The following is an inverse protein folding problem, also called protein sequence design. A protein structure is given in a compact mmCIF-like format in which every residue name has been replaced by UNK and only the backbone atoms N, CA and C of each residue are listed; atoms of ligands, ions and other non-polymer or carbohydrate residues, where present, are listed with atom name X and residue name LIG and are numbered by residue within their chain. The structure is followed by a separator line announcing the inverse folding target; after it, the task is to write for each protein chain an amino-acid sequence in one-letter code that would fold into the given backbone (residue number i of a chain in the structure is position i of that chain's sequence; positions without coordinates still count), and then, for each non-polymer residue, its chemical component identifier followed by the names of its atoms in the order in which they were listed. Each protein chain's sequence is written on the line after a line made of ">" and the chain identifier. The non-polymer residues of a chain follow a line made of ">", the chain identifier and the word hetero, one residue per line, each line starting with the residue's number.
data_IF_331639318547
#
_entry.id   IF_331639318547
#
_cell.length_a   1.000
_cell.length_b   1.000
_cell.length_c   1.000
_cell.angle_alpha   90.00
_cell.angle_beta   90.00
_cell.angle_gamma   90.00
#
_symmetry.space_group_name_H-M   'P 1'
#
loop_
_entity.id
_entity.type
_entity.pdbx_description
1 polymer ?
#
# COMPACT_ATOMS: atom_id res chain seq x y z
N UNK A 1 -66.38 -16.37 13.34
CA UNK A 1 -65.42 -17.43 13.49
C UNK A 1 -64.62 -17.58 11.80
N UNK A 2 -63.76 -16.76 11.75
CA UNK A 2 -62.42 -17.63 12.11
C UNK A 2 -62.27 -18.50 11.36
N UNK A 3 -61.42 -18.50 10.32
CA UNK A 3 -60.05 -19.17 9.81
C UNK A 3 -59.00 -19.09 8.76
N UNK A 4 -57.81 -18.80 8.60
CA UNK A 4 -57.07 -18.28 7.41
C UNK A 4 -56.58 -19.34 6.60
N UNK A 5 -56.11 -19.54 5.53
CA UNK A 5 -55.33 -20.78 4.88
C UNK A 5 -54.52 -21.44 5.41
N UNK A 6 -53.86 -23.15 4.54
CA UNK A 6 -52.42 -23.48 5.27
C UNK A 6 -51.46 -23.07 4.28
N UNK A 7 -50.61 -22.70 4.98
CA UNK A 7 -49.13 -22.50 4.29
C UNK A 7 -48.16 -24.04 3.76
N UNK A 8 -47.67 -24.07 2.48
CA UNK A 8 -46.15 -24.33 2.92
C UNK A 8 -45.53 -24.54 1.72
N UNK A 9 -44.58 -23.48 0.78
CA UNK A 9 -43.53 -24.04 -0.20
C UNK A 9 -42.91 -22.74 0.62
N UNK A 10 -41.62 -23.10 0.50
CA UNK A 10 -40.28 -22.37 0.97
C UNK A 10 -39.51 -21.74 0.16
N UNK A 11 -39.72 -20.31 0.16
CA UNK A 11 -38.62 -19.64 -0.69
C UNK A 11 -37.54 -19.28 -0.02
N UNK A 12 -36.38 -19.86 -0.55
CA UNK A 12 -35.21 -18.91 0.00
C UNK A 12 -35.04 -17.35 0.59
N UNK A 13 -34.79 -17.38 1.82
CA UNK A 13 -34.70 -15.75 1.95
C UNK A 13 -33.56 -15.23 1.81
N UNK A 14 -33.07 -14.63 0.72
CA UNK A 14 -32.09 -13.81 -0.11
C UNK A 14 -33.03 -12.26 0.45
N UNK A 15 -33.18 -11.94 1.92
CA UNK A 15 -33.75 -10.88 1.56
C UNK A 15 -32.44 -9.69 2.59
N UNK A 16 -31.78 -8.74 1.68
CA UNK A 16 -30.37 -8.23 1.90
C UNK A 16 -31.23 -6.91 1.86
N UNK A 17 -32.17 -6.30 2.74
CA UNK A 17 -32.00 -4.55 2.20
C UNK A 17 -31.28 -3.76 2.12
N UNK A 18 -31.11 -2.81 1.21
CA UNK A 18 -30.24 -1.84 1.62
C UNK A 18 -29.92 -1.33 2.82
N UNK A 19 -28.66 -1.42 3.09
CA UNK A 19 -28.52 -0.43 4.72
C UNK A 19 -29.27 1.31 3.87
N UNK A 20 -30.23 2.13 4.51
CA UNK A 20 -30.49 3.16 4.45
C UNK A 20 -29.78 4.44 5.18
N UNK A 21 -28.64 4.39 4.24
CA UNK A 21 -27.59 5.49 4.29
C UNK A 21 -28.10 6.86 4.06
N UNK A 22 -27.86 7.56 5.53
CA UNK A 22 -27.99 8.98 5.51
C UNK A 22 -26.66 9.65 4.40
N UNK A 23 -26.87 10.35 3.64
CA UNK A 23 -26.00 11.02 3.01
C UNK A 23 -24.42 10.86 3.43
N UNK A 24 -23.40 10.64 2.57
CA UNK A 24 -22.32 10.15 3.54
C UNK A 24 -21.63 11.25 4.07
N UNK A 25 -21.11 11.50 5.54
CA UNK A 25 -20.51 12.32 5.59
C UNK A 25 -19.38 13.03 4.70
N UNK A 26 -18.99 14.51 4.57
CA UNK A 26 -18.62 14.67 3.65
C UNK A 26 -17.04 14.32 4.55
N UNK A 27 -15.85 14.43 3.44
CA UNK A 27 -14.76 13.43 3.67
C UNK A 27 -13.92 14.26 4.76
N UNK A 28 -13.78 13.99 5.92
CA UNK A 28 -12.77 14.76 7.05
C UNK A 28 -11.88 13.64 7.28
N UNK A 29 -10.17 14.15 7.54
CA UNK A 29 -9.67 14.08 7.79
C UNK A 29 -9.11 12.93 9.05
N UNK A 30 -9.82 13.29 10.11
CA UNK A 30 -10.13 12.99 11.49
C UNK A 30 -11.10 11.47 11.13
N UNK A 31 -12.09 11.74 10.48
CA UNK A 31 -12.56 10.56 10.47
C UNK A 31 -11.84 9.16 9.44
N UNK A 32 -11.17 9.56 8.96
CA UNK A 32 -10.47 8.62 8.02
C UNK A 32 -9.65 8.06 8.57
N UNK A 33 -9.02 9.09 9.60
CA UNK A 33 -8.14 8.05 10.67
C UNK A 33 -8.38 7.33 12.19
N UNK A 34 -9.87 7.78 12.14
CA UNK A 34 -10.83 7.26 13.48
C UNK A 34 -11.18 6.09 12.91
N UNK A 35 -11.72 5.83 11.67
CA UNK A 35 -12.02 4.81 11.07
C UNK A 35 -10.92 3.35 11.09
N UNK A 36 -9.84 4.49 10.34
CA UNK A 36 -8.60 3.54 10.06
C UNK A 36 -8.39 2.53 11.34
N UNK A 37 -7.99 3.52 12.31
CA UNK A 37 -8.03 2.80 13.45
C UNK A 37 -8.48 2.04 14.75
N UNK A 38 -10.11 2.65 13.74
CA UNK A 38 -10.92 1.19 14.46
C UNK A 38 -11.11 -0.03 13.76
N UNK A 39 -10.80 -0.24 12.68
CA UNK A 39 -10.84 -1.12 11.82
C UNK A 39 -9.17 -1.68 12.08
N UNK A 40 -8.43 -1.10 12.20
CA UNK A 40 -6.94 -1.75 12.84
C UNK A 40 -6.94 -3.15 14.06
N UNK A 41 -7.45 -1.70 15.14
CA UNK A 41 -8.31 -2.53 16.31
C UNK A 41 -8.30 -4.01 16.05
N UNK A 42 -10.08 -3.87 15.62
CA UNK A 42 -10.89 -4.97 15.63
C UNK A 42 -9.72 -6.11 14.35
N UNK A 43 -9.33 -5.41 13.39
CA UNK A 43 -8.69 -6.82 12.87
C UNK A 43 -7.38 -7.09 13.12
N UNK A 44 -6.67 -6.20 13.99
CA UNK A 44 -5.37 -6.28 14.34
C UNK A 44 -5.05 -7.73 13.87
N UNK A 45 -4.74 -8.79 14.83
CA UNK A 45 -4.36 -9.44 14.73
C UNK A 45 -4.07 -10.32 13.43
N UNK A 46 -5.32 -10.10 12.53
CA UNK A 46 -5.24 -10.45 10.87
C UNK A 46 -3.98 -9.65 10.34
N UNK A 47 -3.78 -8.70 10.23
CA UNK A 47 -3.37 -7.34 9.67
C UNK A 47 -2.26 -7.73 10.13
N UNK A 48 -1.40 -7.77 11.51
CA UNK A 48 0.01 -8.18 11.84
C UNK A 48 0.62 -9.07 11.35
N UNK A 49 -0.08 -10.43 11.75
CA UNK A 49 -0.22 -11.62 11.14
C UNK A 49 0.56 -11.86 10.23
N UNK A 50 -0.60 -11.22 8.61
CA UNK A 50 -0.32 -10.54 7.60
C UNK A 50 1.21 -10.44 7.44
N UNK A 51 1.49 -9.22 8.35
CA UNK A 51 3.10 -8.10 8.06
C UNK A 51 4.08 -8.90 8.28
N UNK A 52 4.21 -10.21 9.05
CA UNK A 52 5.25 -11.17 9.63
C UNK A 52 6.49 -11.46 8.47
N UNK A 53 5.54 -11.73 6.92
CA UNK A 53 6.44 -11.81 6.17
C UNK A 53 7.42 -10.93 5.37
N UNK A 54 6.90 -9.66 5.51
CA UNK A 54 6.96 -8.99 4.73
C UNK A 54 8.39 -8.14 5.83
N UNK A 55 7.74 -8.16 7.21
CA UNK A 55 8.97 -7.62 8.24
C UNK A 55 9.92 -8.56 8.62
N UNK A 56 9.85 -9.98 8.44
CA UNK A 56 11.31 -10.68 8.24
C UNK A 56 12.01 -10.31 7.12
N UNK A 57 11.66 -10.40 5.61
CA UNK A 57 12.36 -10.31 5.13
C UNK A 57 13.25 -9.21 4.77
N UNK A 58 12.15 -7.88 5.09
CA UNK A 58 12.86 -6.50 5.53
C UNK A 58 13.70 -6.59 6.31
N UNK A 59 13.77 -6.81 8.14
CA UNK A 59 14.68 -7.06 8.88
C UNK A 59 16.04 -8.25 8.13
N UNK A 60 15.86 -8.74 7.10
CA UNK A 60 17.02 -9.78 6.87
C UNK A 60 18.12 -8.82 6.10
N UNK A 61 16.91 -8.74 5.02
CA UNK A 61 17.57 -7.69 4.09
C UNK A 61 18.37 -5.86 4.93
N UNK A 62 18.30 -5.58 6.20
CA UNK A 62 18.38 -4.63 6.72
C UNK A 62 19.54 -5.11 6.98
N UNK A 63 19.42 -6.54 7.64
CA UNK A 63 20.81 -6.92 8.76
C UNK A 63 21.68 -7.69 7.73
N UNK A 64 21.57 -7.64 6.30
CA UNK A 64 22.57 -7.97 5.48
C UNK A 64 23.11 -6.95 4.59
N UNK A 65 22.49 -5.70 5.03
CA UNK A 65 22.75 -4.53 4.25
C UNK A 65 23.59 -3.79 5.56
N UNK A 66 23.11 -3.86 6.70
CA UNK A 66 24.31 -3.66 7.14
C UNK A 66 25.60 -4.53 8.09
N UNK A 67 25.56 -6.01 7.55
CA UNK A 67 26.34 -6.67 7.57
C UNK A 67 27.40 -6.60 6.97
N UNK A 68 27.02 -6.52 5.25
CA UNK A 68 27.79 -5.68 4.11
C UNK A 68 28.37 -4.13 4.43
N UNK A 69 27.69 -3.51 4.48
CA UNK A 69 28.20 -1.90 4.17
C UNK A 69 29.18 -0.99 5.38
N UNK A 70 28.43 -2.06 6.52
CA UNK A 70 29.44 -1.15 7.80
C UNK A 70 31.11 -1.28 7.45
N UNK A 71 31.50 -2.38 7.46
CA UNK A 71 32.81 -2.82 7.19
C UNK A 71 33.34 -1.72 6.16
N UNK A 72 32.85 -1.75 4.88
CA UNK A 72 33.27 -1.03 4.01
C UNK A 72 33.05 0.30 4.17
N UNK A 73 32.55 1.46 5.39
CA UNK A 73 32.21 2.31 5.59
C UNK A 73 33.65 2.68 6.75
N UNK A 74 34.03 1.55 7.59
CA UNK A 74 34.87 1.54 8.14
C UNK A 74 36.10 1.68 7.61
N UNK A 75 36.61 0.77 6.43
CA UNK A 75 37.64 0.66 5.12
C UNK A 75 37.86 1.95 5.01
N UNK A 76 36.92 2.21 3.89
CA UNK A 76 36.62 3.50 3.59
C UNK A 76 36.89 4.77 4.36
N UNK A 77 36.78 4.54 5.49
CA UNK A 77 37.13 5.91 6.37
C UNK A 77 39.15 6.03 6.77
N UNK A 78 39.81 4.78 6.28
CA UNK A 78 41.15 5.00 6.58
C UNK A 78 41.68 5.59 5.86
N UNK A 79 42.90 6.50 6.19
CA UNK A 79 43.37 7.49 5.06
C UNK A 79 44.84 6.75 4.67
N UNK A 80 44.73 6.56 3.12
CA UNK A 80 45.61 5.82 2.72
C UNK A 80 45.65 6.78 1.33
N UNK A 81 47.03 6.91 0.90
CA UNK A 81 47.89 7.65 -0.21
C UNK A 81 47.97 6.42 -1.53
N UNK A 82 47.78 5.03 -1.52
CA UNK A 82 47.90 4.00 -2.25
C UNK A 82 47.08 4.37 -3.24
N UNK A 83 47.36 4.13 -4.38
CA UNK A 83 46.28 4.26 -5.75
C UNK A 83 45.86 2.92 -5.42
N UNK A 84 46.68 2.28 -5.66
CA UNK A 84 46.02 0.11 -5.55
C UNK A 84 44.97 0.36 -4.45
N UNK A 85 44.94 0.62 -3.50
CA UNK A 85 44.34 0.52 -2.15
C UNK A 85 42.56 1.23 -2.41
N UNK A 86 43.03 2.69 -2.92
CA UNK A 86 41.71 3.09 -3.35
C UNK A 86 40.85 2.35 -4.11
N UNK A 87 41.66 2.05 -5.35
CA UNK A 87 41.10 1.42 -6.58
C UNK A 87 40.45 0.06 -5.80
N UNK A 88 40.60 -0.62 -5.68
CA UNK A 88 40.28 -2.13 -4.77
C UNK A 88 38.92 -1.48 -3.85
N UNK A 89 39.39 -0.37 -3.07
CA UNK A 89 37.91 0.32 -2.39
C UNK A 89 36.77 0.52 -2.89
N UNK A 90 37.03 0.99 -4.09
CA UNK A 90 35.79 1.76 -4.83
C UNK A 90 35.20 0.53 -5.04
N UNK A 91 35.62 -0.44 -6.16
CA UNK A 91 35.43 -1.47 -6.63
C UNK A 91 34.58 -2.12 -5.53
N UNK A 92 35.20 -2.82 -4.72
CA UNK A 92 34.08 -3.55 -3.04
C UNK A 92 32.75 -2.64 -3.03
N UNK A 93 33.04 -1.69 -2.85
CA UNK A 93 31.59 -0.70 -2.76
C UNK A 93 30.84 -0.93 -3.71
N UNK A 94 31.28 -0.41 -5.13
CA UNK A 94 30.40 -0.83 -6.28
C UNK A 94 29.68 -2.45 -6.82
N UNK A 95 30.91 -2.71 -6.31
CA UNK A 95 30.34 -4.64 -6.56
C UNK A 95 29.15 -4.99 -5.09
N UNK A 96 29.43 -4.27 -3.94
CA UNK A 96 28.46 -4.39 -2.93
C UNK A 96 27.29 -3.37 -3.33
N UNK A 97 27.30 -1.93 -3.72
CA UNK A 97 26.18 -1.69 -4.41
C UNK A 97 25.05 -2.61 -5.23
N UNK A 98 25.92 -2.86 -6.18
CA UNK A 98 25.08 -3.86 -7.37
C UNK A 98 24.92 -5.12 -6.82
N UNK A 99 25.22 -5.37 -6.12
CA UNK A 99 24.67 -6.79 -5.18
C UNK A 99 23.35 -6.97 -4.53
N UNK A 100 23.63 -5.95 -3.52
CA UNK A 100 22.18 -5.36 -2.81
C UNK A 100 21.01 -4.65 -3.60
N UNK A 101 21.68 -4.01 -4.83
CA UNK A 101 20.73 -3.78 -6.24
C UNK A 101 19.63 -4.38 -6.76
N UNK A 102 20.83 -5.87 -6.86
CA UNK A 102 20.05 -7.08 -7.58
C UNK A 102 19.46 -7.68 -6.35
N UNK A 103 20.26 -7.88 -5.25
CA UNK A 103 18.62 -8.50 -4.21
C UNK A 103 17.40 -7.59 -3.69
N UNK A 104 17.68 -6.59 -3.85
CA UNK A 104 16.43 -5.43 -4.01
C UNK A 104 15.53 -5.74 -4.82
N UNK A 105 16.16 -6.07 -5.96
CA UNK A 105 15.03 -6.44 -7.39
C UNK A 105 14.25 -7.57 -7.77
N UNK A 106 15.04 -8.78 -6.77
CA UNK A 106 14.95 -9.91 -6.36
C UNK A 106 13.23 -9.87 -5.16
N UNK A 107 13.83 -9.36 -4.70
CA UNK A 107 12.36 -8.94 -3.55
C UNK A 107 10.98 -7.59 -4.11
N UNK A 108 11.46 -7.07 -4.72
CA UNK A 108 10.34 -6.37 -5.39
C UNK A 108 9.58 -6.91 -5.85
N UNK A 109 9.66 -8.08 -6.14
CA UNK A 109 8.63 -9.27 -7.34
C UNK A 109 7.33 -9.23 -5.87
N UNK A 110 7.74 -10.49 -4.96
CA UNK A 110 6.86 -10.66 -3.65
C UNK A 110 6.39 -9.48 -3.42
N UNK A 111 7.11 -8.68 -2.92
CA UNK A 111 6.70 -7.14 -2.19
C UNK A 111 5.86 -6.91 -3.02
N UNK A 112 5.33 -6.48 -4.48
CA UNK A 112 4.62 -6.01 -5.05
C UNK A 112 3.48 -6.84 -4.88
N UNK A 113 3.43 -7.93 -4.84
CA UNK A 113 2.39 -8.94 -4.59
C UNK A 113 1.06 -8.64 -2.95
N UNK A 114 2.54 -8.59 -2.06
CA UNK A 114 1.81 -8.49 -1.13
C UNK A 114 1.01 -7.08 -1.01
N UNK A 115 1.82 -6.37 -1.44
CA UNK A 115 1.22 -5.08 -1.40
C UNK A 115 -0.57 -4.94 -2.02
N UNK A 116 -0.44 -5.44 -3.50
CA UNK A 116 -1.70 -5.54 -4.02
C UNK A 116 -2.83 -6.75 -3.16
N UNK A 117 -2.29 -7.38 -2.28
CA UNK A 117 -3.24 -8.38 -1.26
C UNK A 117 -3.49 -7.29 -0.46
N UNK A 118 -2.39 -7.01 0.39
CA UNK A 118 -3.06 -5.94 1.81
C UNK A 118 -4.02 -4.81 0.78
N UNK A 119 -4.09 -4.36 -0.44
CA UNK A 119 -5.24 -3.36 -0.67
C UNK A 119 -6.12 -3.80 -1.07
N UNK A 120 -6.42 -5.45 -1.16
CA UNK A 120 -7.69 -6.15 -0.99
C UNK A 120 -8.28 -6.28 -0.27
N UNK A 121 -7.20 -6.92 1.17
CA UNK A 121 -8.20 -7.04 2.33
C UNK A 121 -8.61 -6.04 2.71
N UNK A 122 -7.82 -4.46 2.35
CA UNK A 122 -8.29 -3.69 3.09
C UNK A 122 -9.89 -2.59 2.18
N UNK A 123 -9.75 -3.06 1.17
CA UNK A 123 -11.00 -3.17 0.78
C UNK A 123 -12.12 -4.35 0.76
N UNK A 124 -11.53 -5.30 1.45
CA UNK A 124 -12.96 -6.36 1.54
C UNK A 124 -13.20 -5.70 3.32
N UNK A 125 -12.15 -5.27 4.06
CA UNK A 125 -12.70 -4.74 5.57
C UNK A 125 -13.77 -3.71 5.16
N UNK A 126 -13.49 -2.56 4.30
CA UNK A 126 -14.29 -1.21 3.81
C UNK A 126 -15.40 -1.84 3.32
N UNK A 127 -15.63 -3.19 3.05
CA UNK A 127 -16.67 -3.73 2.48
C UNK A 127 -17.74 -4.19 3.36
N UNK A 128 -17.06 -4.28 4.11
CA UNK A 128 -17.55 -4.98 5.91
C UNK A 128 -17.32 -6.69 6.10
N UNK A 129 -16.36 -7.31 4.73
CA UNK A 129 -15.90 -8.65 5.06
C UNK A 129 -15.28 -8.75 6.35
N UNK A 130 -14.89 -10.30 6.33
CA UNK A 130 -13.78 -10.56 7.41
C UNK A 130 -12.52 -11.09 6.92
N UNK A 131 -11.78 -10.35 6.96
CA UNK A 131 -10.11 -10.73 6.69
C UNK A 131 -9.45 -12.11 6.67
N UNK A 132 -8.78 -12.22 5.73
CA UNK A 132 -7.71 -13.81 5.97
C UNK A 132 -6.68 -13.64 5.71
N UNK A 133 -5.85 -14.19 6.52
CA UNK A 133 -4.11 -14.99 6.06
C UNK A 133 -4.09 -14.93 4.73
N UNK A 134 -4.70 -16.01 4.32
CA UNK A 134 -4.47 -16.86 3.28
C UNK A 134 -4.88 -15.42 2.04
N UNK A 135 -5.50 -14.87 2.42
CA UNK A 135 -5.50 -13.74 1.11
C UNK A 135 -4.00 -13.21 0.92
N UNK A 136 -3.35 -12.64 1.81
CA UNK A 136 -1.84 -12.12 1.52
C UNK A 136 -0.86 -13.13 0.67
N UNK A 137 -1.15 -14.78 0.80
CA UNK A 137 -0.33 -15.74 0.24
C UNK A 137 -0.97 -15.91 -1.13
N UNK A 138 -2.17 -15.19 -1.72
CA UNK A 138 -3.19 -15.42 -2.89
C UNK A 138 -2.05 -14.63 -4.25
N UNK A 139 -2.21 -15.44 -5.36
CA UNK A 139 -1.83 -15.10 -5.96
C UNK A 139 -2.83 -14.95 -7.50
N UNK A 140 -4.14 -14.10 -6.88
CA UNK A 140 -4.95 -13.88 -7.45
C UNK A 140 -4.42 -13.05 -9.01
N UNK A 141 -4.31 -12.78 -9.63
CA UNK A 141 -4.34 -11.92 -10.51
C UNK A 141 -2.33 -11.21 -10.56
N UNK A 142 -1.66 -11.94 -9.81
CA UNK A 142 -0.34 -11.32 -9.93
C UNK A 142 0.83 -10.51 -10.63
N UNK A 143 0.27 -10.98 -12.08
CA UNK A 143 1.25 -10.42 -12.78
C UNK A 143 0.44 -8.89 -13.20
N UNK A 144 -0.77 -8.98 -13.13
CA UNK A 144 -1.76 -7.34 -13.18
C UNK A 144 -0.73 -6.12 -12.23
N UNK A 145 -0.73 -6.92 -11.08
CA UNK A 145 -0.48 -5.63 -9.68
C UNK A 145 1.03 -5.56 -10.08
N UNK A 146 1.60 -6.79 -10.34
CA UNK A 146 3.32 -6.99 -10.57
C UNK A 146 3.29 -5.66 -11.88
N UNK A 147 3.13 -6.02 -13.03
CA UNK A 147 2.95 -4.87 -14.07
C UNK A 147 3.31 -3.45 -13.21
N UNK A 148 1.71 -3.32 -12.62
CA UNK A 148 1.42 -2.08 -12.54
C UNK A 148 2.33 -1.01 -11.46
N UNK A 149 2.19 -2.17 -10.15
CA UNK A 149 3.54 -1.95 -9.28
C UNK A 149 5.16 -0.95 -10.11
N UNK A 150 5.27 -2.03 -10.90
CA UNK A 150 6.34 -2.26 -11.43
C UNK A 150 6.73 -0.54 -12.39
N UNK A 151 5.51 -0.50 -13.17
CA UNK A 151 5.15 0.70 -13.98
C UNK A 151 5.34 1.98 -12.54
N UNK A 152 4.73 1.64 -12.07
CA UNK A 152 4.59 2.80 -10.49
C UNK A 152 5.68 3.48 -10.22
N UNK A 153 6.76 2.05 -10.32
CA UNK A 153 8.05 2.13 -9.35
C UNK A 153 9.19 3.02 -10.44
N UNK A 154 9.12 2.59 -12.12
CA UNK A 154 9.78 3.12 -12.59
C UNK A 154 9.57 4.83 -13.26
N UNK A 155 8.18 4.83 -13.16
CA UNK A 155 7.36 6.29 -13.55
C UNK A 155 7.71 7.21 -12.43
N UNK A 156 8.00 6.97 -11.10
CA UNK A 156 7.91 7.62 -9.48
C UNK A 156 9.76 7.78 -9.65
N UNK A 157 10.56 6.85 -9.66
CA UNK A 157 12.28 6.66 -9.88
C UNK A 157 12.54 8.05 -11.07
N UNK A 158 11.69 7.88 -12.38
CA UNK A 158 12.24 8.71 -13.38
C UNK A 158 11.32 10.14 -13.14
N UNK A 159 10.26 10.29 -12.48
CA UNK A 159 10.13 11.47 -11.90
C UNK A 159 10.57 11.98 -10.68
N UNK A 160 11.55 11.13 -9.68
CA UNK A 160 12.28 11.63 -8.91
C UNK A 160 13.88 12.50 -9.67
N UNK A 161 14.33 11.41 -10.43
CA UNK A 161 15.62 11.83 -11.22
C UNK A 161 15.31 12.97 -11.90
N UNK A 162 14.21 13.42 -12.49
CA UNK A 162 13.89 14.29 -13.01
C UNK A 162 13.68 15.62 -12.18
N UNK A 163 13.32 15.80 -11.22
CA UNK A 163 13.13 16.48 -10.34
C UNK A 163 12.14 16.25 -8.63
N UNK A 164 12.85 16.31 -7.97
CA UNK A 164 12.03 15.80 -6.37
C UNK A 164 10.56 16.54 -6.62
N UNK A 165 10.29 17.52 -6.99
CA UNK A 165 9.01 17.94 -6.93
C UNK A 165 7.94 16.95 -8.48
N UNK A 166 8.48 16.82 -9.25
CA UNK A 166 7.59 15.79 -10.40
C UNK A 166 7.21 14.61 -9.59
N UNK A 167 8.43 13.98 -9.07
CA UNK A 167 7.80 12.54 -7.77
C UNK A 167 6.88 12.58 -7.42
N UNK A 168 6.91 13.44 -6.33
CA UNK A 168 6.67 13.75 -5.29
C UNK A 168 4.53 13.77 -5.88
N UNK A 169 4.54 14.96 -7.32
CA UNK A 169 3.82 15.05 -7.59
C UNK A 169 2.69 13.48 -7.90
N UNK A 170 3.63 12.64 -8.74
CA UNK A 170 3.21 11.68 -9.74
C UNK A 170 2.63 10.84 -8.53
N UNK A 171 3.46 10.20 -7.31
CA UNK A 171 3.18 9.39 -5.90
C UNK A 171 1.50 10.38 -5.72
N UNK A 172 1.45 11.70 -5.38
CA UNK A 172 0.05 11.77 -5.13
C UNK A 172 -1.02 11.97 -5.90
N UNK A 173 -0.75 11.79 -7.43
CA UNK A 173 -1.72 11.10 -8.49
C UNK A 173 -1.83 10.16 -8.81
N UNK A 174 -0.82 9.21 -8.39
CA UNK A 174 -0.44 7.56 -8.70
C UNK A 174 -1.20 7.09 -7.53
N UNK A 175 -1.58 7.63 -6.35
CA UNK A 175 -2.13 6.90 -4.79
C UNK A 175 -3.22 5.72 -5.36
N UNK A 176 -3.71 6.09 -6.12
CA UNK A 176 -5.56 5.61 -6.04
C UNK A 176 -5.56 4.30 -6.77
N UNK A 177 -4.01 4.21 -8.15
CA UNK A 177 -4.11 3.22 -8.99
C UNK A 177 -4.43 1.95 -8.57
N UNK A 178 -3.85 1.41 -7.67
CA UNK A 178 -4.14 0.16 -6.75
C UNK A 178 -5.32 -0.74 -6.87
N UNK A 179 -6.12 0.59 -5.37
CA UNK A 179 -7.53 0.26 -4.72
C UNK A 179 -7.99 0.56 -6.48
N UNK A 180 -7.94 1.25 -7.73
CA UNK A 180 -9.23 1.69 -8.43
C UNK A 180 -8.26 -0.21 -9.50
N UNK A 181 -7.48 -0.49 -9.74
CA UNK A 181 -6.75 -1.58 -10.54
C UNK A 181 -8.13 -2.64 -9.69
N UNK A 182 -8.27 -2.84 -8.22
CA UNK A 182 -8.47 -4.07 -8.21
C UNK A 182 -9.73 -4.13 -7.95
N UNK A 183 -10.17 -2.82 -7.38
CA UNK A 183 -11.71 -2.83 -7.25
C UNK A 183 -12.84 -2.61 -8.73
N UNK A 184 -12.27 -2.25 -9.54
CA UNK A 184 -12.76 -2.36 -10.46
C UNK A 184 -12.36 -3.33 -11.98
N UNK A 185 -11.23 -3.80 -11.84
CA UNK A 185 -10.87 -4.38 -12.51
C UNK A 185 -10.12 -3.94 -13.63
N UNK A 186 -9.21 -2.66 -13.55
CA UNK A 186 -8.89 -1.84 -14.70
C UNK A 186 -7.60 -2.43 -15.57
N UNK A 187 -7.27 -2.16 -16.88
CA UNK A 187 -6.01 -2.98 -17.22
C UNK A 187 -5.09 -1.69 -16.41
N UNK A 188 -3.45 -1.95 -16.38
CA UNK A 188 -2.41 -1.06 -15.75
C UNK A 188 -2.88 0.27 -16.28
N UNK A 189 -2.57 0.52 -17.34
CA UNK A 189 -3.01 2.07 -17.67
C UNK A 189 -4.39 3.03 -17.63
N UNK A 190 -5.32 1.87 -17.54
CA UNK A 190 -6.63 2.94 -17.14
C UNK A 190 -6.54 2.78 -16.26
N UNK A 191 -6.02 1.85 -15.00
CA UNK A 191 -5.86 2.41 -13.81
C UNK A 191 -5.17 4.02 -13.28
N UNK A 192 -4.18 3.54 -13.74
CA UNK A 192 -3.24 5.47 -13.45
C UNK A 192 -4.09 6.55 -13.90
N UNK A 193 -4.68 6.35 -15.10
CA UNK A 193 -5.33 7.66 -15.80
C UNK A 193 -6.71 7.52 -14.85
N UNK A 194 -7.24 6.99 -14.65
CA UNK A 194 -8.53 6.66 -13.57
C UNK A 194 -7.94 7.42 -12.15
N UNK A 195 -7.05 6.91 -11.63
CA UNK A 195 -6.26 7.37 -10.34
C UNK A 195 -6.50 8.88 -10.75
N UNK A 196 -5.57 9.77 -11.62
CA UNK A 196 -5.09 11.00 -12.32
C UNK A 196 -6.38 11.79 -12.58
N UNK A 197 -7.72 11.40 -13.02
CA UNK A 197 -8.74 12.18 -13.17
C UNK A 197 -9.27 11.91 -11.61
N UNK A 198 -9.90 10.99 -11.22
CA UNK A 198 -10.29 11.24 -9.40
C UNK A 198 -9.52 12.21 -8.79
N UNK A 199 -8.15 12.02 -8.78
CA UNK A 199 -7.36 13.17 -8.20
C UNK A 199 -7.01 14.87 -8.58
N UNK A 200 -7.35 15.30 -9.81
CA UNK A 200 -8.22 16.18 -9.98
C UNK A 200 -9.21 16.34 -9.86
N UNK A 201 -10.23 15.92 -10.19
CA UNK A 201 -11.82 16.18 -9.38
C UNK A 201 -11.43 16.63 -8.11
N UNK A 202 -10.78 15.90 -7.32
CA UNK A 202 -10.99 16.06 -5.98
C UNK A 202 -9.66 16.97 -5.04
N UNK A 203 -8.57 17.67 -5.35
CA UNK A 203 -7.23 17.90 -5.32
C UNK A 203 -7.09 18.03 -4.20
N UNK A 204 -7.83 19.22 -3.29
CA UNK A 204 -7.49 19.66 -1.88
C UNK A 204 -7.85 18.28 -1.22
N UNK A 205 -9.06 17.09 -1.29
CA UNK A 205 -9.10 16.19 -0.23
C UNK A 205 -8.20 15.43 -0.61
N UNK A 206 -7.29 15.11 -1.96
CA UNK A 206 -6.59 14.03 -2.05
C UNK A 206 -5.06 14.49 -1.75
N UNK A 207 -4.95 15.64 -1.62
CA UNK A 207 -3.75 16.48 -1.02
C UNK A 207 -3.52 15.97 0.37
N UNK A 208 -5.04 16.25 0.86
CA UNK A 208 -4.99 16.19 2.62
C UNK A 208 -4.69 14.78 3.05
N UNK A 209 -5.34 13.55 1.80
CA UNK A 209 -5.20 12.68 2.17
C UNK A 209 -3.87 12.06 2.02
N UNK A 210 -3.16 12.27 0.82
CA UNK A 210 -1.66 12.21 0.82
C UNK A 210 -0.63 12.67 1.92
N UNK A 211 -1.18 13.50 2.19
CA UNK A 211 -0.23 14.70 3.48
C UNK A 211 -0.36 13.52 5.02
N UNK A 212 -1.84 13.33 4.94
CA UNK A 212 -2.15 11.94 6.45
C UNK A 212 -1.34 10.83 6.17
N UNK A 213 -1.22 10.00 4.83
CA UNK A 213 -0.10 9.30 4.12
C UNK A 213 1.10 9.50 4.58
N UNK A 214 1.78 10.58 4.40
CA UNK A 214 2.71 10.52 4.70
C UNK A 214 3.35 10.95 6.21
N UNK A 215 2.50 11.27 6.71
CA UNK A 215 2.64 11.33 8.38
C UNK A 215 2.56 10.01 8.92
N UNK A 216 1.79 9.62 8.44
CA UNK A 216 1.79 8.08 9.29
C UNK A 216 2.61 6.82 8.77
N UNK A 217 3.16 7.24 7.27
CA UNK A 217 4.44 6.58 7.41
C UNK A 217 5.83 6.94 8.00
N UNK A 218 5.77 8.43 8.26
CA UNK A 218 7.01 9.19 8.85
C UNK A 218 7.12 8.73 10.57
N UNK A 219 5.40 8.55 10.95
CA UNK A 219 5.49 8.20 12.13
C UNK A 219 6.28 6.81 12.61
N UNK A 220 5.52 5.80 11.52
CA UNK A 220 6.03 4.42 11.43
C UNK A 220 7.59 4.25 11.68
N UNK A 221 8.27 4.85 10.75
CA UNK A 221 9.59 4.99 11.05
C UNK A 221 10.18 5.52 11.96
N UNK A 222 9.59 6.52 13.19
CA UNK A 222 10.27 6.79 14.32
C UNK A 222 10.19 6.03 15.18
N UNK A 223 9.35 4.93 15.04
CA UNK A 223 8.82 3.91 16.05
C UNK A 223 10.05 2.14 15.59
N UNK A 224 11.35 2.66 14.95
CA UNK A 224 12.03 2.28 14.93
C UNK A 224 12.01 1.08 14.27
N UNK A 225 11.11 0.79 12.73
CA UNK A 225 10.89 -0.30 11.91
C UNK A 225 9.47 -1.18 12.44
N UNK A 226 9.60 -1.47 13.57
CA UNK A 226 8.49 -1.69 14.56
C UNK A 226 6.82 -1.55 13.89
N UNK A 227 7.09 0.00 14.01
CA UNK A 227 6.05 0.90 13.51
C UNK A 227 5.52 0.66 11.91
N UNK A 228 6.64 0.56 11.62
CA UNK A 228 5.99 -0.22 9.84
C UNK A 228 4.95 -0.72 10.03
N UNK A 229 5.29 -2.01 10.85
CA UNK A 229 4.08 -3.05 10.79
C UNK A 229 2.85 -2.48 10.56
N UNK A 230 2.37 -1.53 11.98
CA UNK A 230 1.38 -1.26 12.41
C UNK A 230 0.66 0.36 11.37
N UNK A 231 1.79 0.75 10.72
CA UNK A 231 1.14 1.94 9.93
C UNK A 231 1.15 1.48 8.75
N UNK A 232 1.81 0.40 7.63
CA UNK A 232 1.38 0.00 6.51
C UNK A 232 0.13 -0.24 6.65
N UNK A 233 -0.57 -0.97 7.47
CA UNK A 233 -1.95 -1.07 7.54
C UNK A 233 -2.84 -0.22 7.60
N UNK A 234 -2.59 0.39 8.36
CA UNK A 234 -3.29 1.27 8.76
C UNK A 234 -3.06 3.01 7.22
N UNK A 235 -2.16 2.71 7.13
CA UNK A 235 -2.35 4.02 6.05
C UNK A 235 -2.66 3.18 4.75
N UNK A 236 -3.04 2.15 4.70
CA UNK A 236 -4.38 1.09 3.56
C UNK A 236 -5.25 1.51 3.83
N UNK A 237 -5.59 1.31 5.33
CA UNK A 237 -6.94 1.30 4.96
C UNK A 237 -7.15 3.46 4.96
N UNK A 238 -6.81 4.06 5.99
CA UNK A 238 -6.87 5.56 5.51
C UNK A 238 -7.00 5.79 3.37
N UNK A 239 -6.02 4.72 3.01
CA UNK A 239 -6.05 5.08 1.43
C UNK A 239 -7.35 4.26 0.87
N UNK A 240 -8.08 3.27 0.93
CA UNK A 240 -9.20 2.73 1.02
C UNK A 240 -10.20 3.50 1.21
N UNK A 241 -10.02 4.03 2.46
CA UNK A 241 -11.62 4.79 3.19
C UNK A 241 -11.51 5.99 1.86
N UNK A 242 -10.68 6.72 1.60
CA UNK A 242 -10.15 8.01 1.16
C UNK A 242 -11.07 7.39 -0.25
N UNK A 243 -10.41 6.70 -0.90
CA UNK A 243 -10.83 5.99 -2.04
C UNK A 243 -12.76 5.68 -2.08
N UNK A 244 -12.99 4.86 -1.18
CA UNK A 244 -14.63 5.07 -1.20
C UNK A 244 -15.41 5.77 -1.36
N UNK A 245 -15.15 6.95 0.11
CA UNK A 245 -15.70 7.92 -0.14
C UNK A 245 -15.63 9.23 -1.22
N UNK A 246 -14.53 8.73 -1.67
CA UNK A 246 -14.32 10.24 -2.96
C UNK A 246 -15.28 9.52 -4.17
N UNK A 247 -15.48 8.09 -4.45
CA UNK A 247 -16.34 7.79 -5.39
C UNK A 247 -17.55 7.54 -5.17
N UNK A 248 -18.19 7.72 -3.73
CA UNK A 248 -19.47 8.46 -3.68
C UNK A 248 -19.67 9.55 -3.87
N UNK A 249 -18.76 10.82 -3.76
CA UNK A 249 -18.86 12.00 -3.74
C UNK A 249 -19.11 12.17 -5.59
N UNK A 250 -18.55 11.35 -6.60
CA UNK A 250 -18.43 11.36 -7.67
C UNK A 250 -20.11 10.84 -8.49
N UNK A 251 -20.53 10.14 -8.04
CA UNK A 251 -21.66 9.42 -8.13
C UNK A 251 -23.25 10.77 -8.13
N UNK A 252 -22.95 11.47 -7.44
CA UNK A 252 -23.92 12.40 -7.13
C UNK A 252 -24.00 13.52 -8.32
N UNK A 253 -23.17 13.70 -9.16
CA UNK A 253 -23.28 14.84 -10.60
C UNK A 253 -23.40 14.20 -11.82
#
# INVERSE_FOLDING_TARGET
>A
MSDQPPSHGTPYPYAYGPPSYAAPPPFRIPDAFGWSWDMLRVHLKVLLAAMIPTVVVGLVLYAMYFWRLVPIWIDMAEPTTSSTVQLDRFQDLWATVGLLYAAALVVAIPLSLFHGNLVRMCLLIADGGTPSYRMILSTRRAGRVMVTTAVLLVAGVLGTILCLLPGIAFAAFSMFTLPLLLDRDLGTFAAIRGSFALVRAHLGLCLLTFGLLIAVAYAGTMLCFVGIAASMPLGTLILVYAYRSLQVTGRTV
#
